data_IF_202825929740
#
_entry.id   IF_202825929740
#
_cell.length_a   1.000
_cell.length_b   1.000
_cell.length_c   1.000
_cell.angle_alpha   90.00
_cell.angle_beta   90.00
_cell.angle_gamma   90.00
#
_symmetry.space_group_name_H-M   'P 1'
#
loop_
_entity.id
_entity.type
_entity.pdbx_description
1 polymer ?
#
# COMPACT_ATOMS: atom_id res chain seq x y z
N UNK A 1 -9.67 25.72 -5.89
CA UNK A 1 -8.43 24.96 -4.99
C UNK A 1 -7.26 24.79 -5.14
N UNK A 2 -6.28 24.55 -4.61
CA UNK A 2 -5.10 24.20 -4.94
C UNK A 2 -4.94 22.81 -5.30
N UNK A 3 -3.71 22.91 -6.07
CA UNK A 3 -3.13 21.35 -6.45
C UNK A 3 -2.65 20.88 -5.42
N UNK A 4 -3.59 19.54 -5.26
CA UNK A 4 -2.91 18.56 -4.45
C UNK A 4 -1.72 18.02 -4.37
N UNK A 5 -0.87 17.94 -3.25
CA UNK A 5 0.45 16.86 -3.18
C UNK A 5 0.08 15.28 -3.48
N UNK A 6 0.48 14.75 -4.06
CA UNK A 6 0.57 13.02 -4.17
C UNK A 6 1.56 12.48 -3.70
N UNK A 7 1.72 11.48 -2.77
CA UNK A 7 2.52 10.61 -2.23
C UNK A 7 2.39 9.46 -1.97
N UNK A 8 2.69 8.88 -3.29
CA UNK A 8 2.99 6.88 -2.79
C UNK A 8 3.93 6.49 -2.41
N UNK A 9 3.65 5.68 -1.49
CA UNK A 9 4.65 4.86 -0.45
C UNK A 9 4.08 3.41 -1.19
N UNK A 10 5.66 2.97 -1.62
CA UNK A 10 5.17 1.33 -1.71
C UNK A 10 6.44 0.55 -0.66
N UNK A 11 6.18 -0.59 -0.21
CA UNK A 11 6.64 -0.97 1.04
C UNK A 11 7.11 -1.83 0.15
N UNK A 12 8.08 -2.83 0.24
CA UNK A 12 9.25 -3.94 -0.51
C UNK A 12 8.79 -5.50 0.32
N UNK A 13 8.31 -6.33 -0.69
CA UNK A 13 7.72 -7.68 0.03
C UNK A 13 7.04 -7.56 0.93
N UNK A 14 6.39 -6.03 1.20
CA UNK A 14 5.18 -6.61 2.26
C UNK A 14 3.78 -7.62 2.60
N UNK A 15 3.88 -8.21 3.58
CA UNK A 15 2.96 -9.14 3.73
C UNK A 15 1.59 -8.69 4.01
N UNK A 16 0.46 -8.89 3.21
CA UNK A 16 -0.57 -8.29 3.68
C UNK A 16 -1.46 -8.57 5.32
N UNK A 17 -0.69 -9.70 5.63
CA UNK A 17 -1.23 -9.74 7.46
C UNK A 17 -0.52 -9.00 8.34
N UNK A 18 0.01 -7.95 8.20
CA UNK A 18 0.03 -6.64 9.05
C UNK A 18 -0.85 -6.25 9.49
N UNK A 19 -1.97 -5.79 8.92
CA UNK A 19 -2.94 -5.14 9.31
C UNK A 19 -4.10 -6.09 10.03
N UNK A 20 -4.16 -6.07 11.86
CA UNK A 20 -4.53 -6.60 12.84
C UNK A 20 -3.67 -7.44 13.37
N UNK A 21 -2.35 -7.21 13.37
CA UNK A 21 -1.26 -8.93 13.30
C UNK A 21 -1.20 -8.38 14.77
N UNK A 22 -1.45 -9.74 15.87
CA UNK A 22 -1.26 -10.04 17.64
C UNK A 22 -0.16 -8.96 17.54
N UNK A 23 0.81 -9.00 16.96
CA UNK A 23 2.47 -9.00 17.34
C UNK A 23 2.98 -7.99 16.54
N UNK A 24 2.59 -7.37 15.75
CA UNK A 24 3.29 -6.15 14.25
C UNK A 24 2.95 -4.90 15.19
N UNK A 25 3.38 -4.18 15.56
CA UNK A 25 3.52 -2.92 15.58
C UNK A 25 3.49 -1.99 14.30
N UNK A 26 2.78 -1.05 14.16
CA UNK A 26 2.10 -0.68 13.06
C UNK A 26 1.67 0.91 13.15
N UNK A 27 2.11 1.28 14.45
CA UNK A 27 0.91 2.82 14.36
C UNK A 27 0.89 4.10 13.76
N UNK A 28 1.88 4.48 12.80
CA UNK A 28 1.98 5.16 11.81
C UNK A 28 0.76 4.84 10.32
N UNK A 29 0.69 3.59 10.03
CA UNK A 29 -0.26 2.81 8.80
C UNK A 29 -1.41 2.72 9.81
N UNK A 30 -1.86 2.07 10.72
CA UNK A 30 -2.89 2.06 11.68
C UNK A 30 -3.67 3.65 11.70
N UNK A 31 -2.44 4.85 12.13
CA UNK A 31 -2.98 5.94 12.05
C UNK A 31 -3.73 6.27 10.80
N UNK A 32 -2.45 5.62 9.67
CA UNK A 32 -2.99 6.57 8.41
C UNK A 32 -4.36 5.55 7.58
N UNK A 33 -4.73 4.42 7.92
CA UNK A 33 -6.08 3.83 7.63
C UNK A 33 -7.11 4.47 8.27
N UNK A 34 -6.73 4.98 10.16
CA UNK A 34 -7.93 5.55 10.75
C UNK A 34 -8.60 6.93 9.64
N UNK A 35 -7.58 7.29 9.09
CA UNK A 35 -7.79 8.81 8.75
C UNK A 35 -8.49 8.29 7.07
N UNK A 36 -7.74 7.50 6.45
CA UNK A 36 -8.41 7.31 4.71
C UNK A 36 -9.36 5.97 5.01
N UNK A 37 -9.24 5.40 3.39
CA UNK A 37 -9.71 4.72 3.16
C UNK A 37 -9.00 3.16 2.79
N UNK A 38 -9.82 2.02 3.71
CA UNK A 38 -8.78 0.23 3.55
C UNK A 38 -9.46 -0.01 2.46
N UNK A 39 -8.72 -0.61 1.88
CA UNK A 39 -8.98 -1.74 0.65
C UNK A 39 -8.68 -3.05 1.36
N UNK A 40 -9.71 -4.09 1.70
CA UNK A 40 -9.07 -5.33 2.08
C UNK A 40 -8.61 -6.26 0.72
N UNK A 41 -8.97 -5.57 -0.58
CA UNK A 41 -8.66 -6.76 -1.67
C UNK A 41 -8.22 -6.63 -2.53
N UNK A 42 -6.78 -6.18 -2.05
CA UNK A 42 -5.64 -5.71 -3.43
C UNK A 42 -4.92 -7.08 -3.30
N UNK A 43 -4.51 -6.50 -5.00
CA UNK A 43 -3.58 -7.76 -5.48
C UNK A 43 -2.63 -7.30 -6.27
N UNK A 44 -1.31 -7.42 -6.63
CA UNK A 44 -0.48 -6.75 -7.76
C UNK A 44 -0.53 -7.56 -8.81
N UNK A 45 -0.05 -6.71 -10.09
CA UNK A 45 -0.54 -7.45 -11.25
C UNK A 45 0.26 -8.38 -11.77
N UNK A 46 1.49 -8.61 -11.05
CA UNK A 46 2.45 -9.83 -10.56
C UNK A 46 3.18 -10.10 -9.99
N UNK A 47 3.40 -11.34 -9.13
CA UNK A 47 4.19 -11.75 -7.93
C UNK A 47 5.56 -11.53 -8.41
N UNK A 48 6.31 -10.47 -8.75
CA UNK A 48 7.75 -10.44 -9.38
C UNK A 48 7.92 -8.75 -9.39
N UNK A 49 9.25 -8.25 -8.54
CA UNK A 49 9.34 -6.75 -8.24
C UNK A 49 9.60 -5.92 -9.70
N UNK A 50 9.95 -6.09 -11.06
CA UNK A 50 9.78 -5.45 -12.39
C UNK A 50 8.73 -5.31 -12.33
N UNK A 51 8.45 -6.61 -13.13
CA UNK A 51 6.32 -6.41 -13.45
C UNK A 51 5.56 -5.89 -12.77
N UNK A 52 5.89 -6.21 -11.35
CA UNK A 52 4.96 -5.64 -10.58
C UNK A 52 4.74 -3.97 -10.31
N UNK A 53 6.24 -3.46 -10.35
CA UNK A 53 6.62 -1.84 -10.34
C UNK A 53 5.86 -1.17 -11.65
N UNK A 54 6.51 -2.23 -13.07
CA UNK A 54 5.84 -1.49 -14.13
C UNK A 54 4.52 -1.33 -13.91
N UNK A 55 3.78 -2.42 -14.23
CA UNK A 55 2.57 -2.24 -14.02
C UNK A 55 1.76 -0.91 -12.83
N UNK A 56 2.38 -1.05 -11.80
CA UNK A 56 1.64 -0.01 -10.83
C UNK A 56 2.04 1.70 -11.66
N UNK A 57 2.85 1.60 -11.78
CA UNK A 57 3.78 3.09 -12.70
C UNK A 57 2.69 3.28 -13.77
N UNK A 58 2.40 2.44 -15.21
CA UNK A 58 2.11 2.47 -16.46
C UNK A 58 0.78 2.29 -16.09
N UNK A 59 -0.02 1.72 -15.74
CA UNK A 59 -1.20 1.14 -15.28
C UNK A 59 -1.47 0.30 -16.52
N UNK A 60 -0.16 -0.08 -16.57
CA UNK A 60 -0.97 -1.52 -17.93
C UNK A 60 -0.17 -2.97 -17.47
#
# INVERSE_FOLDING_TARGET
>A
MPTPNIILICSDQHGFRYAGHPLVKTPNLDRLAERGTVFSNTYCASPLCTPGRASMMTGM
#
